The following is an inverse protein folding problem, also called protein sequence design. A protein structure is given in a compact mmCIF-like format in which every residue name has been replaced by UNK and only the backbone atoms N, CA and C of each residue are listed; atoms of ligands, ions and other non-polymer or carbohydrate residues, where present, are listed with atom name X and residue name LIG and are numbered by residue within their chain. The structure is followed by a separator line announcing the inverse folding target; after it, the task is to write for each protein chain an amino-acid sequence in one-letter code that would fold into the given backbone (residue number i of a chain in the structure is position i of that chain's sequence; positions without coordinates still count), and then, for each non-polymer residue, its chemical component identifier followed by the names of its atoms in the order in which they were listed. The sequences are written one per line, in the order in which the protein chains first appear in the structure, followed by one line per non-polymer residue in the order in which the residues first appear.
data_IF_787921096193
#
_entry.id   IF_787921096193
#
_cell.length_a   1.000
_cell.length_b   1.000
_cell.length_c   1.000
_cell.angle_alpha   90.00
_cell.angle_beta   90.00
_cell.angle_gamma   90.00
#
_symmetry.space_group_name_H-M   'P 1'
#
loop_
_entity.id
_entity.type
_entity.pdbx_description
1 polymer ?
#
# COMPACT_ATOMS: atom_id res chain seq x y z
N UNK A 1 -13.32 12.55 -4.52
CA UNK A 1 -13.64 14.03 -4.25
C UNK A 1 -14.20 15.19 -4.87
N UNK A 2 -13.40 15.10 -6.18
CA UNK A 2 -13.54 16.02 -7.05
C UNK A 2 -15.28 16.19 -7.67
N UNK A 3 -15.50 15.07 -8.07
CA UNK A 3 -17.34 15.08 -8.60
C UNK A 3 -18.21 15.25 -7.27
N UNK A 4 -17.71 15.30 -5.87
CA UNK A 4 -18.90 16.08 -5.10
C UNK A 4 -18.85 17.54 -5.60
N UNK A 5 -17.50 18.19 -5.32
CA UNK A 5 -17.14 19.44 -5.46
C UNK A 5 -17.87 19.96 -6.93
N UNK A 6 -17.51 19.53 -7.67
CA UNK A 6 -18.32 20.01 -9.14
C UNK A 6 -19.46 19.95 -8.98
N UNK A 7 -20.46 19.30 -8.59
CA UNK A 7 -21.82 19.05 -8.46
C UNK A 7 -22.64 20.15 -7.47
N UNK A 8 -21.65 20.38 -6.38
CA UNK A 8 -21.75 21.28 -5.46
C UNK A 8 -22.03 22.86 -5.86
N UNK A 9 -20.61 22.87 -6.64
CA UNK A 9 -20.79 24.30 -7.12
C UNK A 9 -21.59 24.83 -8.33
N UNK A 10 -21.97 23.96 -9.48
CA UNK A 10 -22.75 24.09 -10.14
C UNK A 10 -24.36 24.38 -9.46
N UNK A 11 -24.69 23.43 -8.53
CA UNK A 11 -26.09 23.42 -7.72
C UNK A 11 -25.87 24.65 -6.78
N UNK A 12 -25.19 25.82 -6.35
CA UNK A 12 -24.67 26.63 -5.85
C UNK A 12 -24.46 28.55 -7.09
N UNK A 13 -24.43 27.94 -8.31
CA UNK A 13 -24.38 28.91 -9.24
C UNK A 13 -23.10 29.36 -9.37
N UNK A 14 -21.81 29.08 -8.63
CA UNK A 14 -19.98 28.86 -8.62
C UNK A 14 -19.72 28.62 -9.89
N UNK A 15 -20.08 27.73 -10.59
CA UNK A 15 -19.69 27.15 -12.08
C UNK A 15 -20.66 27.76 -13.25
N UNK A 16 -19.77 28.25 -14.17
CA UNK A 16 -20.33 29.29 -15.76
C UNK A 16 -19.51 28.32 -16.53
N UNK A 17 -18.87 26.71 -16.27
CA UNK A 17 -17.91 26.42 -17.29
C UNK A 17 -18.52 25.14 -17.52
N UNK A 18 -18.63 25.37 -19.22
CA UNK A 18 -19.50 24.23 -20.26
C UNK A 18 -19.27 23.23 -20.24
N UNK A 19 -18.01 22.67 -20.01
CA UNK A 19 -17.42 21.77 -21.07
C UNK A 19 -17.73 20.67 -19.40
N UNK A 20 -18.51 19.47 -19.91
CA UNK A 20 -19.20 18.44 -18.92
C UNK A 20 -18.23 17.27 -18.68
N UNK A 21 -17.01 17.73 -19.65
CA UNK A 21 -15.97 16.73 -19.77
C UNK A 21 -15.09 15.90 -18.55
N UNK A 22 -14.87 17.09 -17.66
CA UNK A 22 -14.26 16.53 -16.58
C UNK A 22 -15.80 15.43 -15.45
N UNK A 23 -16.56 16.05 -15.55
CA UNK A 23 -17.94 15.72 -14.88
C UNK A 23 -18.18 13.65 -16.06
N UNK A 24 -18.12 13.55 -16.95
CA UNK A 24 -18.04 12.33 -17.41
C UNK A 24 -17.18 11.76 -17.44
N UNK A 25 -15.97 12.24 -17.25
CA UNK A 25 -14.13 11.11 -16.99
C UNK A 25 -14.51 10.95 -15.28
N UNK A 26 -14.64 11.59 -14.42
CA UNK A 26 -14.88 11.28 -12.68
C UNK A 26 -15.99 10.00 -12.91
N UNK A 27 -17.23 10.56 -13.50
CA UNK A 27 -18.27 9.84 -13.22
C UNK A 27 -17.99 8.16 -13.96
N UNK A 28 -16.83 8.02 -15.01
CA UNK A 28 -16.68 6.96 -15.68
C UNK A 28 -15.73 5.87 -14.91
N UNK A 29 -15.04 6.52 -14.28
CA UNK A 29 -13.98 6.33 -12.90
C UNK A 29 -14.59 5.37 -12.68
N UNK A 30 -15.21 6.10 -11.82
CA UNK A 30 -16.34 5.69 -10.65
C UNK A 30 -17.31 4.52 -10.76
N UNK A 31 -17.85 4.67 -11.90
CA UNK A 31 -18.99 3.58 -12.70
C UNK A 31 -18.05 2.41 -13.25
N UNK A 32 -16.75 2.43 -13.40
CA UNK A 32 -16.20 1.03 -13.85
C UNK A 32 -15.69 0.34 -12.79
N UNK A 33 -15.90 0.64 -11.71
CA UNK A 33 -15.39 -0.33 -10.54
C UNK A 33 -17.11 -1.34 -9.78
N UNK A 34 -16.86 -2.12 -9.56
CA UNK A 34 -18.59 -2.33 -9.20
C UNK A 34 -19.15 -2.03 -7.65
N UNK A 35 -18.00 -1.83 -6.57
CA UNK A 35 -18.25 -1.24 -5.86
C UNK A 35 -18.81 -0.08 -5.43
N UNK A 36 -17.40 1.00 -5.76
CA UNK A 36 -17.61 2.27 -6.23
C UNK A 36 -19.07 2.67 -6.69
N UNK A 37 -19.82 1.80 -8.03
CA UNK A 37 -20.61 2.04 -8.89
C UNK A 37 -22.06 1.80 -7.72
N UNK A 38 -21.83 0.37 -6.82
CA UNK A 38 -22.51 0.00 -6.19
C UNK A 38 -23.52 1.32 -5.08
N UNK A 39 -22.48 1.99 -4.38
CA UNK A 39 -22.39 3.50 -3.63
C UNK A 39 -22.64 4.65 -4.09
N UNK A 40 -22.59 4.88 -5.92
CA UNK A 40 -23.03 6.20 -6.53
C UNK A 40 -24.22 6.34 -5.94
N UNK A 41 -24.63 7.90 -5.98
CA UNK A 41 -25.58 8.41 -5.89
C UNK A 41 -26.49 8.21 -7.18
N UNK A 42 -27.88 8.31 -7.00
CA UNK A 42 -28.60 7.79 -8.24
C UNK A 42 -28.42 9.34 -9.00
N UNK A 43 -28.48 10.32 -8.90
CA UNK A 43 -28.72 11.27 -9.36
C UNK A 43 -27.02 10.94 -10.47
N UNK A 44 -26.03 10.75 -9.75
CA UNK A 44 -24.86 10.78 -10.82
C UNK A 44 -24.73 9.43 -12.02
N UNK A 45 -26.10 8.34 -11.54
CA UNK A 45 -26.00 7.13 -12.37
C UNK A 45 -26.92 7.35 -13.60
N UNK A 46 -28.13 8.55 -12.95
CA UNK A 46 -28.98 8.68 -13.93
C UNK A 46 -28.34 10.02 -14.98
N UNK A 47 -28.19 11.10 -14.31
CA UNK A 47 -27.77 12.10 -14.86
C UNK A 47 -25.92 11.80 -16.01
N UNK A 48 -26.22 11.45 -16.87
CA UNK A 48 -25.05 10.91 -17.64
C UNK A 48 -24.27 11.91 -18.20
N UNK A 49 -24.81 13.21 -18.67
CA UNK A 49 -24.10 14.19 -18.93
C UNK A 49 -24.47 15.85 -18.01
N UNK A 50 -23.08 16.71 -17.33
CA UNK A 50 -23.50 17.60 -16.55
C UNK A 50 -24.76 18.59 -16.75
N UNK A 51 -24.93 18.49 -18.13
CA UNK A 51 -26.39 19.50 -17.81
C UNK A 51 -27.50 18.82 -17.97
N UNK A 52 -27.76 17.75 -17.51
CA UNK A 52 -28.83 16.58 -17.07
C UNK A 52 -28.93 17.04 -15.62
N UNK A 53 -28.05 17.21 -14.61
CA UNK A 53 -27.75 17.69 -13.26
C UNK A 53 -28.81 18.75 -12.80
N UNK A 54 -28.57 19.86 -13.24
CA UNK A 54 -29.20 21.39 -13.38
C UNK A 54 -30.94 21.42 -13.18
N UNK A 55 -31.43 20.75 -14.16
CA UNK A 55 -32.35 20.63 -13.70
C UNK A 55 -33.09 19.41 -12.66
N UNK A 56 -32.21 18.30 -12.59
CA UNK A 56 -32.58 18.02 -11.54
C UNK A 56 -32.43 18.18 -10.03
N UNK A 57 -31.47 18.68 -10.09
CA UNK A 57 -31.28 19.39 -8.56
C UNK A 57 -32.16 20.69 -8.37
N UNK A 58 -32.70 21.76 -9.30
CA UNK A 58 -33.28 22.97 -8.96
C UNK A 58 -34.97 22.53 -8.81
N UNK A 59 -35.74 21.46 -9.74
CA UNK A 59 -36.88 21.11 -9.38
C UNK A 59 -37.37 20.85 -7.63
N UNK A 60 -36.47 20.19 -7.42
CA UNK A 60 -36.06 19.59 -5.81
C UNK A 60 -35.93 20.30 -4.54
N UNK A 61 -35.05 21.25 -5.09
CA UNK A 61 -34.73 21.95 -3.61
C UNK A 61 -34.88 23.64 -3.90
N UNK A 62 -34.97 24.37 -3.17
CA UNK A 62 -35.40 25.68 -3.49
C UNK A 62 -34.37 26.80 -3.12
N UNK A 63 -33.40 26.08 -1.74
CA UNK A 63 -32.43 26.94 -1.28
C UNK A 63 -30.85 26.06 -1.70
N UNK A 64 -30.03 27.27 -1.68
CA UNK A 64 -28.71 26.29 -1.96
C UNK A 64 -28.34 25.53 -0.58
N UNK A 65 -28.78 25.78 0.04
CA UNK A 65 -28.27 25.21 1.17
C UNK A 65 -28.63 23.57 1.88
N UNK A 66 -30.13 23.55 1.25
CA UNK A 66 -30.75 22.17 0.82
C UNK A 66 -30.21 21.23 -0.28
N UNK A 67 -29.55 22.16 -1.45
CA UNK A 67 -28.88 21.36 -2.93
C UNK A 67 -27.53 20.69 -1.73
N UNK A 68 -27.04 21.74 -1.14
CA UNK A 68 -25.70 21.27 -1.07
C UNK A 68 -25.81 20.14 0.49
N UNK A 69 -26.94 20.02 1.42
CA UNK A 69 -26.46 18.89 2.63
C UNK A 69 -27.08 17.53 1.41
N UNK A 70 -28.26 18.10 0.33
CA UNK A 70 -28.93 16.70 0.24
C UNK A 70 -27.52 16.21 -0.93
N UNK A 71 -26.52 16.98 -1.27
CA UNK A 71 -25.19 15.95 -2.34
C UNK A 71 -24.41 15.85 -1.35
N UNK A 72 -24.07 16.13 -0.30
CA UNK A 72 -23.27 15.81 0.86
C UNK A 72 -24.06 14.56 1.46
N UNK A 73 -25.08 14.49 2.04
CA UNK A 73 -25.83 12.88 2.65
C UNK A 73 -25.68 12.01 1.40
N UNK A 74 -26.06 12.14 0.14
CA UNK A 74 -26.43 11.23 -0.81
C UNK A 74 -24.25 10.36 -1.03
N UNK A 75 -23.58 11.45 -1.28
CA UNK A 75 -21.97 11.48 -1.25
C UNK A 75 -21.55 10.64 -0.44
N UNK A 76 -22.52 10.43 0.67
CA UNK A 76 -21.64 10.10 2.13
C UNK A 76 -21.38 8.80 1.93
N UNK A 77 -22.47 7.88 1.82
CA UNK A 77 -22.05 6.41 1.55
C UNK A 77 -20.74 5.72 0.74
N UNK A 78 -20.41 6.64 -0.10
CA UNK A 78 -19.47 6.39 -1.15
C UNK A 78 -18.08 6.41 -0.56
N UNK A 79 -18.67 8.35 -0.51
CA UNK A 79 -17.11 9.08 0.73
C UNK A 79 -16.44 8.01 1.60
N UNK A 80 -17.30 7.52 2.94
CA UNK A 80 -16.91 6.49 3.47
C UNK A 80 -16.19 5.42 3.41
N UNK A 81 -16.96 4.82 2.05
CA UNK A 81 -16.43 3.81 1.14
C UNK A 81 -15.14 4.03 0.86
N UNK A 82 -14.64 4.96 0.31
CA UNK A 82 -13.50 5.36 -0.40
C UNK A 82 -12.25 5.72 0.36
N UNK A 83 -12.64 6.02 1.84
CA UNK A 83 -12.13 6.54 3.24
C UNK A 83 -11.54 5.39 3.86
N UNK A 84 -12.25 4.60 3.88
CA UNK A 84 -12.50 3.40 4.84
C UNK A 84 -11.99 2.25 3.58
N UNK A 85 -11.69 1.81 2.29
CA UNK A 85 -10.84 1.05 1.39
C UNK A 85 -9.76 1.64 1.69
N UNK A 86 -9.14 2.58 1.91
CA UNK A 86 -8.07 3.16 2.10
C UNK A 86 -7.05 2.36 3.17
N UNK A 87 -7.57 2.11 4.62
CA UNK A 87 -7.52 1.05 5.91
C UNK A 87 -7.39 -0.05 5.06
N UNK A 88 -7.79 -0.76 3.44
CA UNK A 88 -7.67 -2.36 3.54
C UNK A 88 -6.14 -2.19 2.23
N UNK A 89 -6.19 -1.06 1.78
CA UNK A 89 -4.83 -1.92 0.71
C UNK A 89 -3.47 -2.01 1.41
N UNK A 90 -3.03 -2.57 0.53
CA UNK A 90 -2.06 -3.79 1.18
C UNK A 90 -1.32 -3.07 1.81
N UNK A 91 -0.96 -1.75 1.41
CA UNK A 91 0.33 -0.53 1.72
C UNK A 91 -0.03 -0.33 3.11
N UNK A 92 -1.49 0.27 3.38
CA UNK A 92 -1.93 -0.01 4.58
C UNK A 92 -1.60 -0.55 6.05
N UNK A 93 -1.86 -1.66 5.44
CA UNK A 93 -1.85 -2.80 6.59
C UNK A 93 -0.23 -2.56 6.54
N UNK A 94 0.67 -3.07 6.15
CA UNK A 94 1.86 -2.76 6.05
C UNK A 94 2.45 -1.75 6.74
N UNK A 95 1.74 -0.53 6.70
CA UNK A 95 2.08 1.26 7.15
C UNK A 95 1.87 0.74 8.72
N UNK A 96 0.87 0.06 9.47
CA UNK A 96 0.25 0.22 10.44
C UNK A 96 0.87 -0.69 11.02
N UNK A 97 1.33 -2.09 10.71
CA UNK A 97 2.56 -2.45 11.26
C UNK A 97 4.07 -2.26 11.29
N UNK A 98 4.01 -1.66 10.34
CA UNK A 98 5.69 -0.90 10.50
C UNK A 98 5.73 0.15 11.71
N UNK A 99 4.55 1.32 11.65
CA UNK A 99 4.20 2.02 12.30
C UNK A 99 4.43 2.02 13.88
N UNK A 100 3.67 1.06 14.22
CA UNK A 100 3.90 -0.05 15.79
C UNK A 100 5.28 -0.44 16.02
N UNK A 101 6.02 -0.51 15.19
CA UNK A 101 7.36 -0.94 15.64
C UNK A 101 8.08 0.00 15.42
N UNK A 102 7.62 1.26 16.35
CA UNK A 102 8.55 2.45 16.82
C UNK A 102 10.06 2.23 16.51
N UNK A 103 10.20 2.50 15.25
CA UNK A 103 11.56 2.41 14.55
C UNK A 103 11.69 3.15 13.17
N UNK A 104 12.47 4.54 13.37
CA UNK A 104 12.63 5.57 12.38
C UNK A 104 13.04 4.78 11.19
N UNK A 105 14.32 4.35 11.56
CA UNK A 105 15.04 3.63 10.52
C UNK A 105 14.33 2.79 9.43
N UNK A 106 13.05 2.07 9.98
CA UNK A 106 12.10 1.31 9.51
C UNK A 106 11.01 1.79 8.00
N UNK A 107 10.59 3.03 8.82
CA UNK A 107 9.30 3.40 8.51
C UNK A 107 10.15 4.42 7.72
N UNK A 108 11.11 5.13 7.79
CA UNK A 108 11.88 5.74 6.62
C UNK A 108 12.43 4.92 5.40
N UNK A 109 12.66 3.57 5.46
CA UNK A 109 13.11 2.81 4.59
C UNK A 109 11.64 2.51 3.54
N UNK A 110 10.48 2.12 4.64
CA UNK A 110 9.32 1.83 3.76
C UNK A 110 8.86 3.13 3.05
N UNK A 111 9.13 4.48 3.61
CA UNK A 111 8.57 5.17 2.69
C UNK A 111 9.24 5.72 1.43
N UNK A 112 10.61 5.59 1.52
CA UNK A 112 11.31 5.21 0.54
C UNK A 112 11.20 4.65 -0.89
N UNK A 113 11.04 3.25 -0.37
CA UNK A 113 10.52 2.14 -1.32
C UNK A 113 9.34 2.82 -2.16
N UNK A 114 8.26 2.96 -1.11
CA UNK A 114 6.98 3.28 -1.65
C UNK A 114 7.07 4.37 -3.16
N UNK A 115 7.77 5.48 -2.32
CA UNK A 115 7.87 6.99 -3.53
C UNK A 115 8.55 6.46 -4.35
N UNK A 116 9.34 5.47 -4.44
CA UNK A 116 10.27 5.01 -5.89
C UNK A 116 9.82 4.12 -6.53
N UNK A 117 8.80 3.55 -6.33
CA UNK A 117 8.55 1.82 -7.00
C UNK A 117 7.99 2.60 -8.65
N UNK A 118 7.49 3.92 -8.84
CA UNK A 118 7.21 4.37 -9.89
C UNK A 118 8.37 5.27 -10.59
N UNK A 119 9.56 5.84 -10.27
CA UNK A 119 10.29 6.60 -11.04
C UNK A 119 11.39 5.69 -11.19
N UNK A 120 12.05 5.10 -10.16
CA UNK A 120 13.37 4.48 -9.35
C UNK A 120 13.00 3.32 -9.25
N UNK A 121 13.38 2.29 -9.67
CA UNK A 121 13.07 1.08 -9.65
C UNK A 121 14.07 0.13 -9.11
N UNK A 122 15.27 0.36 -9.36
CA UNK A 122 16.78 -0.03 -8.96
C UNK A 122 16.77 0.49 -7.34
N UNK A 123 16.38 1.76 -6.73
CA UNK A 123 16.28 2.47 -5.84
C UNK A 123 15.02 1.63 -4.76
N UNK A 124 14.09 2.36 -5.58
CA UNK A 124 12.94 1.51 -4.82
C UNK A 124 13.23 -0.58 -4.33
N UNK A 125 13.82 -1.46 -5.28
CA UNK A 125 14.44 -2.35 -4.71
C UNK A 125 15.11 -2.42 -3.67
N UNK A 126 16.35 -1.68 -3.93
CA UNK A 126 17.39 -1.11 -2.70
C UNK A 126 16.54 -1.17 -1.64
N UNK A 127 15.64 -0.31 -1.47
CA UNK A 127 15.12 0.33 -0.31
C UNK A 127 14.25 -0.92 0.61
N UNK A 128 13.46 -1.37 -0.65
CA UNK A 128 12.79 -2.87 -0.18
C UNK A 128 13.67 -3.77 0.80
N UNK A 129 14.86 -4.48 -0.43
CA UNK A 129 15.65 -4.80 0.26
C UNK A 129 16.55 -4.14 2.36
N UNK A 130 16.73 -2.85 2.39
CA UNK A 130 17.21 -2.87 3.16
C UNK A 130 16.15 -2.26 4.51
N UNK A 131 15.11 -2.69 3.98
CA UNK A 131 13.77 -2.31 4.76
C UNK A 131 14.04 -3.74 5.62
N UNK A 132 14.18 -4.96 4.98
CA UNK A 132 14.10 -6.48 5.55
C UNK A 132 14.90 -6.31 6.74
N UNK A 133 16.48 -5.69 6.30
CA UNK A 133 17.71 -5.84 6.76
C UNK A 133 17.45 -5.22 7.91
N UNK A 134 16.91 -4.20 7.94
CA UNK A 134 16.55 -3.03 9.15
C UNK A 134 15.33 -3.96 10.34
N UNK A 135 14.72 -4.46 9.82
CA UNK A 135 13.31 -5.26 10.71
C UNK A 135 14.31 -6.08 11.13
N UNK A 136 14.92 -6.91 10.81
CA UNK A 136 15.59 -8.24 11.12
C UNK A 136 17.12 -7.95 12.14
N UNK A 137 17.65 -6.48 11.70
CA UNK A 137 18.37 -6.13 12.94
C UNK A 137 18.00 -5.52 14.31
N UNK A 138 16.56 -4.91 13.88
CA UNK A 138 15.95 -4.50 15.20
C UNK A 138 15.46 -5.60 16.02
N UNK A 139 14.70 -6.59 15.46
CA UNK A 139 13.82 -7.34 16.17
C UNK A 139 15.23 -8.55 16.92
N UNK A 140 16.53 -8.13 16.15
CA UNK A 140 17.18 -9.20 16.76
C UNK A 140 18.26 -8.44 17.97
N UNK A 141 18.32 -6.94 18.35
CA UNK A 141 18.49 -6.27 19.33
C UNK A 141 17.61 -6.11 20.16
N UNK A 142 15.94 -6.23 19.53
CA UNK A 142 15.03 -6.49 21.26
C UNK A 142 15.03 -7.71 21.94
N UNK A 143 15.59 -8.74 21.25
CA UNK A 143 15.69 -10.09 21.33
C UNK A 143 16.98 -10.10 22.44
N UNK A 144 17.92 -8.93 22.56
CA UNK A 144 18.99 -9.55 22.58
C UNK A 144 19.88 -11.01 21.81
N UNK A 145 19.63 -10.95 20.84
CA UNK A 145 20.85 -11.98 20.06
C UNK A 145 21.79 -11.24 19.46
N UNK A 146 22.92 -11.55 19.48
CA UNK A 146 24.29 -10.88 18.66
C UNK A 146 23.90 -11.62 17.11
N UNK A 147 24.51 -10.43 16.71
CA UNK A 147 24.42 -10.40 15.30
C UNK A 147 26.15 -9.77 14.83
N UNK A 148 26.42 -10.37 13.60
CA UNK A 148 27.72 -9.50 13.27
C UNK A 148 27.29 -8.64 11.85
N UNK A 149 27.71 -7.47 11.93
CA UNK A 149 27.43 -5.84 11.10
C UNK A 149 28.16 -6.89 9.60
N UNK A 150 28.19 -8.00 9.59
CA UNK A 150 29.12 -8.11 8.13
C UNK A 150 27.75 -9.50 7.54
N UNK A 151 27.13 -9.79 8.49
CA UNK A 151 26.12 -10.43 8.00
C UNK A 151 25.09 -9.95 7.06
N UNK A 152 25.42 -11.04 5.58
CA UNK A 152 24.86 -10.64 4.60
C UNK A 152 23.02 -10.49 5.09
N UNK A 153 21.77 -9.95 3.92
CA UNK A 153 20.01 -10.48 4.26
C UNK A 153 20.27 -11.68 4.46
N UNK A 154 20.66 -12.54 3.78
CA UNK A 154 19.94 -13.99 4.23
C UNK A 154 20.57 -14.59 5.34
N UNK A 155 21.34 -14.30 5.91
CA UNK A 155 21.89 -14.89 7.33
C UNK A 155 21.31 -13.96 8.26
N UNK A 156 21.28 -12.54 8.17
CA UNK A 156 20.30 -11.87 9.28
C UNK A 156 18.71 -12.51 8.97
N UNK A 157 18.42 -13.06 7.74
CA UNK A 157 16.79 -13.43 7.83
C UNK A 157 16.84 -15.09 9.12
N UNK A 158 17.86 -15.67 8.68
CA UNK A 158 17.37 -17.23 9.29
C UNK A 158 17.94 -16.39 10.51
N UNK A 159 18.75 -16.14 10.76
CA UNK A 159 19.04 -15.96 12.56
C UNK A 159 17.74 -15.53 12.92
N UNK A 160 16.61 -14.00 12.30
CA UNK A 160 15.62 -13.16 12.62
C UNK A 160 14.60 -14.49 12.98
N UNK A 161 14.46 -15.39 11.73
CA UNK A 161 13.49 -16.39 11.61
C UNK A 161 13.25 -17.54 12.69
N UNK A 162 14.50 -18.28 12.73
CA UNK A 162 15.01 -18.82 14.05
C UNK A 162 14.58 -17.98 15.86
N UNK A 163 14.92 -16.99 15.85
CA UNK A 163 14.35 -16.68 16.95
C UNK A 163 12.82 -16.13 17.04
N UNK A 164 12.47 -16.27 16.15
CA UNK A 164 10.68 -16.35 15.98
C UNK A 164 9.91 -17.31 16.01
N UNK A 165 10.93 -18.44 15.86
CA UNK A 165 10.19 -20.25 15.75
C UNK A 165 9.76 -20.08 14.76
N UNK A 166 9.74 -19.50 13.47
CA UNK A 166 9.72 -19.64 11.95
C UNK A 166 10.82 -20.23 11.23
N UNK A 167 11.57 -20.78 11.64
CA UNK A 167 13.04 -21.82 10.98
C UNK A 167 11.84 -22.85 10.52
N UNK A 168 11.69 -23.17 9.23
CA UNK A 168 11.25 -24.31 8.75
C UNK A 168 11.26 -25.76 9.44
N UNK A 169 12.38 -26.08 10.00
CA UNK A 169 12.89 -27.07 10.79
C UNK A 169 12.36 -27.29 11.98
N UNK A 170 11.56 -26.45 12.34
CA UNK A 170 10.62 -25.67 13.74
C UNK A 170 9.44 -26.74 13.46
N UNK A 171 8.40 -26.52 12.44
CA UNK A 171 7.42 -26.64 12.33
C UNK A 171 7.64 -28.57 11.80
N UNK A 172 6.43 -29.06 12.49
CA UNK A 172 5.92 -30.51 11.75
C UNK A 172 5.31 -30.54 10.30
N UNK A 173 4.20 -29.38 10.13
CA UNK A 173 3.50 -29.38 8.98
C UNK A 173 3.73 -29.28 7.53
N UNK A 174 3.81 -30.11 6.95
CA UNK A 174 4.95 -30.21 5.47
C UNK A 174 4.42 -28.84 4.64
N UNK A 175 3.02 -28.22 4.90
CA UNK A 175 2.74 -27.20 4.10
C UNK A 175 3.09 -25.79 4.81
N UNK A 176 3.56 -25.82 5.98
CA UNK A 176 3.88 -24.02 6.33
C UNK A 176 5.31 -24.11 6.28
N UNK A 177 6.29 -25.41 6.12
CA UNK A 177 7.41 -25.91 5.74
C UNK A 177 8.02 -25.17 4.17
N UNK A 178 6.98 -25.53 3.77
CA UNK A 178 7.17 -25.23 1.92
C UNK A 178 6.35 -23.27 1.98
N UNK A 179 6.03 -22.96 2.76
CA UNK A 179 5.84 -21.21 2.63
C UNK A 179 6.87 -20.76 3.39
N UNK A 180 7.50 -21.00 4.51
CA UNK A 180 8.40 -20.48 5.08
C UNK A 180 9.57 -20.45 4.41
N UNK A 181 10.16 -21.78 3.46
CA UNK A 181 11.15 -21.87 2.55
C UNK A 181 11.01 -21.25 1.34
N UNK A 182 9.63 -20.66 0.57
CA UNK A 182 9.24 -19.48 -0.12
C UNK A 182 10.08 -18.24 0.13
N UNK A 183 9.59 -17.67 1.34
CA UNK A 183 9.71 -16.50 1.87
C UNK A 183 11.72 -17.05 2.02
N UNK A 184 12.31 -17.43 2.58
CA UNK A 184 13.64 -17.55 2.50
C UNK A 184 14.36 -17.46 0.98
N UNK A 185 13.56 -18.17 0.43
CA UNK A 185 14.27 -18.30 -1.32
C UNK A 185 14.11 -16.79 -1.79
N UNK A 186 12.57 -16.42 -1.46
CA UNK A 186 12.16 -14.74 -2.05
C UNK A 186 13.52 -13.81 -1.34
N UNK A 187 13.60 -13.47 0.00
CA UNK A 187 14.79 -12.98 0.62
C UNK A 187 16.12 -13.27 -0.22
N UNK A 188 16.62 -14.15 -0.16
CA UNK A 188 17.59 -14.53 -0.73
C UNK A 188 17.66 -14.32 -2.75
N UNK A 189 16.81 -13.95 -3.25
CA UNK A 189 16.44 -13.26 -4.24
C UNK A 189 17.28 -11.87 -4.09
N UNK A 190 16.15 -11.27 -3.11
CA UNK A 190 16.45 -9.48 -3.05
C UNK A 190 17.69 -9.78 -2.61
N UNK A 191 18.60 -10.09 -1.96
CA UNK A 191 19.96 -10.28 -1.87
C UNK A 191 20.60 -10.25 -2.96
N UNK A 192 20.73 -11.27 -3.67
CA UNK A 192 21.54 -11.29 -5.22
C UNK A 192 20.80 -10.15 -6.13
N UNK A 193 20.03 -9.39 -6.50
CA UNK A 193 19.04 -8.99 -7.08
C UNK A 193 19.90 -7.61 -7.26
N UNK A 194 20.40 -7.09 -6.00
CA UNK A 194 21.46 -6.29 -5.53
C UNK A 194 22.93 -5.95 -6.45
N UNK A 195 23.22 -7.35 -6.46
CA UNK A 195 24.50 -7.55 -6.68
C UNK A 195 24.54 -7.46 -8.20
N UNK A 196 23.54 -8.27 -8.56
CA UNK A 196 23.20 -7.83 -10.64
C UNK A 196 23.26 -6.43 -11.15
N UNK A 197 22.38 -5.65 -10.03
CA UNK A 197 21.97 -4.40 -10.06
C UNK A 197 22.92 -3.38 -10.47
N UNK A 198 23.88 -3.57 -9.22
CA UNK A 198 24.70 -3.20 -8.88
C UNK A 198 26.16 -3.36 -10.00
N UNK A 199 26.54 -4.29 -10.61
CA UNK A 199 26.96 -4.65 -11.77
C UNK A 199 27.05 -4.18 -13.49
N UNK A 200 25.49 -4.26 -13.25
CA UNK A 200 24.68 -3.87 -14.40
C UNK A 200 24.97 -2.10 -14.80
N UNK A 201 24.85 -1.69 -14.32
CA UNK A 201 25.75 0.07 -14.10
C UNK A 201 26.84 0.06 -14.86
N UNK A 202 27.90 -0.74 -14.63
CA UNK A 202 28.63 -0.76 -15.10
C UNK A 202 29.19 -1.48 -16.57
N UNK A 203 28.28 -2.12 -16.89
CA UNK A 203 28.13 -2.70 -18.75
C UNK A 203 27.55 -1.71 -19.73
N UNK A 204 28.43 -2.06 -20.87
CA UNK A 204 27.93 -1.70 -22.02
C UNK A 204 26.31 -1.73 -22.27
N UNK A 205 25.30 -0.88 -23.02
CA UNK A 205 24.19 -1.42 -23.63
C UNK A 205 23.67 -2.65 -23.72
N UNK A 206 23.37 -3.15 -22.42
CA UNK A 206 22.31 -4.49 -22.88
C UNK A 206 22.26 -5.51 -21.53
N UNK A 207 22.73 -4.50 -20.65
CA UNK A 207 22.32 -5.40 -19.43
C UNK A 207 20.79 -5.07 -18.79
N UNK A 208 20.24 -6.39 -17.97
CA UNK A 208 18.93 -6.73 -17.37
C UNK A 208 18.13 -5.35 -16.97
N UNK A 209 17.30 -4.43 -17.29
CA UNK A 209 16.91 -3.78 -16.60
C UNK A 209 15.76 -3.84 -15.63
N UNK A 210 15.81 -3.63 -14.45
CA UNK A 210 14.82 -3.77 -13.73
C UNK A 210 13.53 -2.93 -14.38
N UNK A 211 12.47 -3.14 -14.73
CA UNK A 211 11.06 -2.36 -14.78
C UNK A 211 10.67 -2.36 -13.41
N UNK A 212 9.59 -1.09 -13.94
CA UNK A 212 8.33 -0.80 -12.87
C UNK A 212 7.72 -2.00 -11.97
N UNK A 213 7.02 -2.94 -12.87
CA UNK A 213 6.28 -4.20 -12.19
C UNK A 213 7.56 -5.17 -11.55
N UNK A 214 8.45 -4.57 -11.68
CA UNK A 214 9.43 -5.77 -10.77
C UNK A 214 9.84 -5.10 -9.40
N UNK A 215 10.00 -3.83 -9.48
CA UNK A 215 10.10 -2.88 -8.26
C UNK A 215 8.68 -3.21 -7.36
N UNK A 216 8.02 -3.22 -7.68
CA UNK A 216 6.39 -3.17 -7.71
C UNK A 216 6.25 -3.99 -6.44
N UNK A 217 6.07 -5.60 -7.22
CA UNK A 217 6.70 -6.89 -6.76
C UNK A 217 7.62 -6.83 -5.32
N UNK A 218 8.96 -6.41 -5.79
CA UNK A 218 9.50 -6.79 -4.69
C UNK A 218 9.35 -5.70 -3.50
N UNK A 219 8.88 -4.42 -3.98
CA UNK A 219 8.24 -3.72 -2.28
C UNK A 219 7.08 -4.49 -1.52
N UNK A 220 5.98 -4.70 -2.53
CA UNK A 220 5.07 -4.86 -1.95
C UNK A 220 5.13 -6.65 -1.00
N UNK A 221 6.46 -7.06 -1.76
CA UNK A 221 6.32 -8.17 -0.78
C UNK A 221 7.72 -8.18 0.14
N UNK A 222 8.54 -7.62 0.13
CA UNK A 222 9.62 -6.88 1.03
C UNK A 222 8.72 -6.27 2.68
N UNK A 223 7.76 -5.49 2.19
CA UNK A 223 6.99 -5.07 2.67
C UNK A 223 5.77 -5.48 3.60
N UNK A 224 5.67 -7.08 2.68
CA UNK A 224 4.56 -8.00 3.40
C UNK A 224 5.66 -8.84 4.10
N UNK A 225 6.59 -9.23 4.20
CA UNK A 225 7.72 -9.91 5.34
C UNK A 225 8.04 -9.45 6.44
N UNK A 226 8.35 -7.86 6.29
CA UNK A 226 8.22 -7.15 7.32
C UNK A 226 7.77 -6.70 8.45
N UNK A 227 6.24 -6.44 7.97
CA UNK A 227 5.14 -6.92 8.60
C UNK A 227 4.91 -8.12 9.24
N UNK A 228 4.87 -9.18 8.25
CA UNK A 228 4.53 -10.90 9.66
C UNK A 228 5.84 -10.92 10.53
N UNK A 229 7.20 -10.28 10.26
CA UNK A 229 8.40 -10.52 11.14
C UNK A 229 7.84 -9.92 12.26
N UNK A 230 7.30 -8.50 12.23
CA UNK A 230 7.06 -7.78 13.07
C UNK A 230 5.91 -8.02 14.12
N UNK A 231 4.87 -8.34 13.47
CA UNK A 231 3.47 -9.25 14.09
C UNK A 231 4.28 -10.04 14.74
N UNK A 232 4.14 -11.36 14.28
CA UNK A 232 5.09 -12.23 15.01
C UNK A 232 5.74 -12.29 16.15
N UNK A 233 6.85 -11.08 16.17
CA UNK A 233 7.63 -10.58 16.92
C UNK A 233 6.53 -9.97 18.44
N UNK A 234 5.95 -9.36 18.41
CA UNK A 234 4.62 -8.73 19.03
C UNK A 234 4.29 -9.88 19.76
N UNK A 235 3.48 -10.83 19.06
CA UNK A 235 2.88 -11.58 19.74
C UNK A 235 3.47 -12.60 20.46
N UNK A 236 5.10 -12.98 19.90
CA UNK A 236 5.71 -13.48 20.72
C UNK A 236 6.19 -13.66 22.04
N UNK A 237 7.01 -11.67 22.03
CA UNK A 237 7.02 -11.03 23.19
C UNK A 237 5.69 -10.92 24.31
N UNK A 238 4.42 -11.26 23.88
CA UNK A 238 3.44 -10.84 24.88
C UNK A 238 3.15 -12.24 25.30
N UNK A 239 3.22 -12.88 25.31
CA UNK A 239 3.44 -14.14 25.48
C UNK A 239 4.92 -14.69 26.54
N UNK A 240 5.84 -14.14 26.57
CA UNK A 240 6.92 -14.39 26.75
C UNK A 240 6.53 -13.75 28.18
N UNK A 241 5.73 -12.42 28.32
CA UNK A 241 5.60 -11.84 29.36
C UNK A 241 4.53 -11.88 30.38
N UNK A 242 3.34 -12.95 29.70
CA UNK A 242 2.39 -13.63 30.60
C UNK A 242 2.51 -14.81 31.08
N UNK A 243 4.02 -15.35 31.34
CA UNK A 243 4.22 -16.97 31.66
C UNK A 243 5.59 -16.29 32.91
#
# INVERSE_FOLDING_TARGET
MSLRVLLTRLATGEDKREDGEEYVNLRNELFANTFTKALLPEFVISCRILSDFWPYIKCRFSTYAERREYIREEFEPLLVHLESDRLYSHDHVINYSIEKFDCDSVNYMWGKALGRREDDPDGAITAARSLIESVCKQILKERNIEYDDSFDLPKLFKTTARSLNLAPQLHNENILKQILSGIQTTVHGFASLRNELSDAHGQPKGGYRVSKRHSELAVNLAGSIASFLIQTHHETLLKSTSN
#
